data_IF_804437150972
#
_entry.id   IF_804437150972
#
_cell.length_a   1.000
_cell.length_b   1.000
_cell.length_c   1.000
_cell.angle_alpha   90.00
_cell.angle_beta   90.00
_cell.angle_gamma   90.00
#
_symmetry.space_group_name_H-M   'P 1'
#
loop_
_entity.id
_entity.type
_entity.pdbx_description
1 polymer ?
#
# COMPACT_ATOMS: atom_id res chain seq x y z
N UNK A 1 2.18 5.72 10.91
CA UNK A 1 0.91 6.42 10.76
C UNK A 1 0.48 7.27 10.16
N UNK A 2 0.19 6.75 9.02
CA UNK A 2 0.11 7.84 7.43
C UNK A 2 -1.22 7.65 6.42
N UNK A 3 -1.98 8.08 6.13
CA UNK A 3 -2.83 7.66 5.37
C UNK A 3 -2.59 8.18 3.78
N UNK A 4 -2.23 6.78 3.02
CA UNK A 4 -1.88 6.99 1.67
C UNK A 4 -2.52 6.94 0.35
N UNK A 5 -2.58 7.66 -0.01
CA UNK A 5 -3.40 7.84 -1.20
C UNK A 5 -4.50 6.88 -1.81
N UNK A 6 -5.72 6.28 -1.91
CA UNK A 6 -5.98 5.00 -3.04
C UNK A 6 -6.30 5.97 -4.32
N UNK A 7 -4.94 5.19 -4.85
CA UNK A 7 -5.25 5.26 -6.65
C UNK A 7 -6.85 4.63 -7.38
N UNK A 8 -7.74 5.59 -8.43
CA UNK A 8 -8.70 4.77 -8.58
C UNK A 8 -8.50 4.91 -10.07
N UNK A 9 -9.05 4.00 -10.87
CA UNK A 9 -9.58 3.49 -11.96
C UNK A 9 -9.43 5.08 -12.68
N UNK A 10 -8.44 5.44 -14.11
CA UNK A 10 -8.17 4.63 -15.14
C UNK A 10 -6.51 4.55 -14.52
N UNK A 11 -6.15 4.82 -13.51
CA UNK A 11 -4.88 4.42 -13.10
C UNK A 11 -3.77 3.60 -13.78
N UNK A 12 -2.43 3.96 -14.52
CA UNK A 12 -1.88 2.90 -15.16
C UNK A 12 -1.18 1.82 -13.88
N UNK A 13 -0.76 2.45 -13.01
CA UNK A 13 -0.19 1.86 -11.76
C UNK A 13 -1.20 0.80 -11.33
N UNK A 14 -2.07 0.86 -11.32
CA UNK A 14 -3.25 -0.37 -10.88
C UNK A 14 -3.30 -1.47 -12.13
N UNK A 15 -2.55 -1.61 -12.80
CA UNK A 15 -2.21 -2.11 -14.13
C UNK A 15 -0.78 -3.17 -13.91
N UNK A 16 -0.12 -2.14 -13.51
CA UNK A 16 0.93 -2.90 -13.07
C UNK A 16 1.61 -4.28 -12.00
N UNK A 17 2.23 -5.23 -12.52
CA UNK A 17 1.90 -6.30 -11.72
C UNK A 17 3.23 -6.01 -10.40
N UNK A 18 2.84 -6.06 -9.09
CA UNK A 18 3.59 -6.32 -8.05
C UNK A 18 4.93 -7.37 -8.19
N UNK A 19 5.80 -6.62 -7.45
CA UNK A 19 7.00 -7.62 -7.09
C UNK A 19 6.86 -8.02 -5.84
N UNK A 20 7.47 -9.91 -5.66
CA UNK A 20 7.69 -10.66 -4.48
C UNK A 20 8.38 -9.60 -3.32
N UNK A 21 7.86 -9.83 -2.27
CA UNK A 21 8.52 -9.10 -0.91
C UNK A 21 9.41 -10.12 -0.78
N UNK A 22 10.97 -9.97 -0.55
CA UNK A 22 11.90 -11.28 -0.54
C UNK A 22 11.98 -10.86 1.07
N UNK A 23 12.12 -10.14 1.90
CA UNK A 23 12.07 -9.21 3.15
C UNK A 23 11.31 -9.03 3.63
N UNK A 24 10.31 -9.41 4.97
CA UNK A 24 9.53 -8.41 5.78
C UNK A 24 10.23 -7.75 6.99
N UNK A 25 10.92 -6.72 6.57
CA UNK A 25 11.62 -5.91 7.61
C UNK A 25 10.31 -4.50 7.96
N UNK A 26 11.24 -3.53 9.29
CA UNK A 26 10.24 -2.73 9.72
C UNK A 26 9.21 -1.61 8.80
N UNK A 27 10.29 -1.63 7.69
CA UNK A 27 9.58 -0.58 6.77
C UNK A 27 8.63 -1.29 6.02
N UNK A 28 8.64 -2.62 6.07
CA UNK A 28 7.35 -3.38 5.16
C UNK A 28 6.35 -3.69 6.21
N UNK A 29 6.59 -3.28 7.68
CA UNK A 29 5.73 -3.50 8.94
C UNK A 29 4.82 -2.49 8.99
N UNK A 30 5.61 -1.24 8.64
CA UNK A 30 5.01 0.33 9.18
C UNK A 30 4.31 0.78 7.74
N UNK A 31 4.25 -0.21 6.46
CA UNK A 31 3.81 -0.06 4.97
C UNK A 31 2.32 -0.86 5.41
N UNK A 32 2.20 -2.15 5.91
CA UNK A 32 1.38 -2.50 6.24
C UNK A 32 0.74 -1.83 7.37
N UNK A 33 1.08 -1.27 8.07
CA UNK A 33 -0.05 -0.14 9.53
C UNK A 33 -0.39 0.75 8.70
N UNK A 34 0.31 1.25 7.70
CA UNK A 34 -0.22 2.65 7.06
C UNK A 34 -1.69 2.48 6.27
N UNK A 35 -1.43 1.27 5.12
CA UNK A 35 -2.17 0.65 4.74
C UNK A 35 -3.66 0.15 5.32
N UNK A 36 -3.49 -0.73 6.57
CA UNK A 36 -4.12 -0.78 7.17
C UNK A 36 -5.46 0.23 7.85
N UNK A 37 -4.87 1.27 8.07
CA UNK A 37 -4.64 2.72 8.72
C UNK A 37 -5.99 3.06 7.83
N UNK A 38 -5.12 3.04 6.31
CA UNK A 38 -6.10 4.07 5.59
C UNK A 38 -7.56 3.04 4.63
N UNK A 39 -7.20 2.28 5.02
CA UNK A 39 -8.36 1.02 4.45
C UNK A 39 -9.30 1.70 5.70
N UNK A 40 -9.60 1.74 6.66
CA UNK A 40 -10.52 1.39 7.69
C UNK A 40 -11.05 2.95 7.70
N UNK A 41 -10.46 4.23 7.75
CA UNK A 41 -10.90 5.60 7.40
C UNK A 41 -11.65 5.52 6.28
N UNK A 42 -11.78 4.98 5.07
CA UNK A 42 -12.42 5.13 3.85
C UNK A 42 -13.87 4.78 3.77
#
# INVERSE_FOLDING_TARGET
MAKLPILEFPDERLRTKAVPVETVDDEVRQLVDDMLETMYDA
#
